data_IF_608596043372
#
_entry.id   IF_608596043372
#
_cell.length_a   1.000
_cell.length_b   1.000
_cell.length_c   1.000
_cell.angle_alpha   90.00
_cell.angle_beta   90.00
_cell.angle_gamma   90.00
#
_symmetry.space_group_name_H-M   'P 1'
#
loop_
_entity.id
_entity.type
_entity.pdbx_description
1 polymer ?
#
# COMPACT_ATOMS: atom_id res chain seq x y z
N UNK A 1 10.15 -50.89 2.63
CA UNK A 1 8.97 -50.15 3.01
C UNK A 1 8.24 -49.19 2.29
N UNK A 2 7.70 -49.11 0.91
CA UNK A 2 7.36 -48.04 0.35
C UNK A 2 5.86 -47.30 0.94
N UNK A 3 6.03 -46.31 1.04
CA UNK A 3 5.17 -45.33 1.27
C UNK A 3 5.06 -44.74 0.07
N UNK A 4 3.68 -44.31 -0.31
CA UNK A 4 3.02 -44.13 -1.48
C UNK A 4 2.64 -42.63 -0.59
N UNK A 5 1.91 -41.55 -1.00
CA UNK A 5 1.22 -40.19 -0.79
C UNK A 5 1.77 -39.21 -2.23
N UNK A 6 1.04 -39.32 -3.20
CA UNK A 6 0.08 -38.60 -3.04
C UNK A 6 -0.57 -37.12 -2.50
N UNK A 7 -0.68 -36.48 -3.67
CA UNK A 7 -1.45 -35.10 -3.84
C UNK A 7 -0.73 -34.07 -2.85
N UNK A 8 -0.56 -33.14 -3.28
CA UNK A 8 -0.14 -31.81 -2.93
C UNK A 8 1.28 -31.46 -2.16
N UNK A 9 2.22 -30.61 -2.87
CA UNK A 9 2.56 -30.22 -2.13
C UNK A 9 4.31 -29.54 -2.96
N UNK A 10 4.12 -29.55 -4.52
CA UNK A 10 5.39 -28.85 -4.92
C UNK A 10 5.31 -27.08 -5.18
N UNK A 11 4.04 -26.83 -4.48
CA UNK A 11 3.68 -25.26 -4.20
C UNK A 11 4.50 -24.65 -2.92
N UNK A 12 5.72 -25.29 -2.17
CA UNK A 12 6.43 -24.43 -1.04
C UNK A 12 8.12 -24.51 -1.15
N UNK A 13 8.94 -24.45 -1.68
CA UNK A 13 9.69 -22.81 -1.40
C UNK A 13 9.67 -21.62 -2.23
N UNK A 14 8.63 -21.63 -3.30
CA UNK A 14 8.96 -20.35 -3.76
C UNK A 14 7.64 -19.51 -3.39
N UNK A 15 6.23 -19.94 -2.62
CA UNK A 15 5.54 -18.92 -1.85
C UNK A 15 6.20 -18.84 -0.39
N UNK A 16 7.13 -19.83 0.28
CA UNK A 16 7.82 -19.45 1.32
C UNK A 16 9.23 -18.75 1.37
N UNK A 17 9.34 -18.39 -0.09
CA UNK A 17 10.70 -17.57 -0.56
C UNK A 17 9.83 -16.35 -0.61
N UNK A 18 8.88 -15.75 -1.32
CA UNK A 18 8.02 -14.89 -1.52
C UNK A 18 7.36 -14.32 -0.13
N UNK A 19 7.27 -15.02 0.63
CA UNK A 19 6.69 -14.58 2.31
C UNK A 19 7.95 -14.07 3.10
N UNK A 20 9.01 -14.56 2.44
CA UNK A 20 10.25 -14.71 3.59
C UNK A 20 11.33 -13.43 3.10
N UNK A 21 11.16 -13.57 1.32
CA UNK A 21 12.01 -12.10 1.08
C UNK A 21 11.00 -11.01 1.42
N UNK A 22 11.06 -10.53 2.41
CA UNK A 22 11.02 -9.36 3.30
C UNK A 22 11.21 -8.38 2.46
N UNK A 23 11.05 -7.50 1.43
CA UNK A 23 11.18 -6.51 0.23
C UNK A 23 9.91 -6.11 0.11
N UNK A 24 9.11 -4.87 0.53
CA UNK A 24 7.52 -4.41 -0.29
C UNK A 24 7.86 -5.00 -1.86
N UNK A 25 7.09 -5.40 -2.57
CA UNK A 25 6.74 -5.44 -3.68
C UNK A 25 7.77 -4.94 -4.51
N UNK A 26 8.54 -4.96 -5.38
CA UNK A 26 9.85 -3.71 -5.59
C UNK A 26 8.73 -3.49 -7.17
N UNK A 27 7.76 -3.53 -7.62
CA UNK A 27 7.13 -2.64 -8.66
C UNK A 27 6.43 -2.11 -7.52
N UNK A 28 5.39 -1.91 -6.84
CA UNK A 28 4.58 -0.94 -5.51
C UNK A 28 5.77 -0.24 -5.34
N UNK A 29 6.96 -0.58 -4.56
CA UNK A 29 8.37 0.74 -4.12
C UNK A 29 8.62 1.49 -5.54
N UNK A 30 8.90 0.88 -6.39
CA UNK A 30 9.44 1.89 -8.15
C UNK A 30 7.97 2.80 -8.04
N UNK A 31 6.61 2.22 -7.95
CA UNK A 31 5.52 3.11 -8.01
C UNK A 31 5.91 4.38 -7.25
N UNK A 32 6.19 3.98 -5.68
CA UNK A 32 5.57 5.27 -4.83
C UNK A 32 7.19 5.91 -5.11
N UNK A 33 8.01 5.92 -5.44
CA UNK A 33 9.49 6.36 -5.54
C UNK A 33 9.06 7.13 -7.09
N UNK A 34 8.71 6.82 -7.65
CA UNK A 34 8.32 7.51 -8.97
C UNK A 34 7.29 8.57 -8.54
N UNK A 35 6.19 8.14 -7.81
CA UNK A 35 5.23 9.24 -7.88
C UNK A 35 5.24 10.33 -6.92
N UNK A 36 6.29 10.95 -6.78
CA UNK A 36 7.17 11.81 -6.50
C UNK A 36 6.49 12.77 -5.46
N UNK A 37 5.83 11.72 -4.51
CA UNK A 37 4.57 12.94 -3.33
C UNK A 37 5.25 13.55 -2.66
N UNK A 38 4.89 14.52 -2.38
CA UNK A 38 5.24 16.01 -1.30
C UNK A 38 4.82 15.21 0.35
N UNK A 39 5.48 16.19 0.68
CA UNK A 39 4.98 15.60 2.61
C UNK A 39 3.88 15.66 2.66
N UNK A 40 2.80 16.37 2.15
CA UNK A 40 1.40 16.59 2.63
C UNK A 40 0.53 15.41 2.14
N UNK A 41 1.29 15.34 0.88
CA UNK A 41 0.56 14.16 0.16
C UNK A 41 1.16 12.20 0.71
N UNK A 42 2.28 12.19 1.47
CA UNK A 42 2.87 11.21 2.65
C UNK A 42 1.89 11.04 3.60
N UNK A 43 1.35 12.34 4.10
CA UNK A 43 0.80 12.20 5.43
C UNK A 43 -0.68 11.55 5.06
N UNK A 44 -1.35 12.53 4.13
CA UNK A 44 -2.50 12.33 3.72
C UNK A 44 -2.69 10.31 3.12
N UNK A 45 -1.85 9.92 2.01
CA UNK A 45 -1.83 8.54 1.84
C UNK A 45 -1.39 7.85 3.71
N UNK A 46 -0.48 8.22 4.41
CA UNK A 46 -0.34 7.50 6.13
C UNK A 46 -2.20 7.55 6.85
N UNK A 47 -2.18 8.21 6.68
CA UNK A 47 -3.73 8.58 7.36
C UNK A 47 -4.82 7.65 6.31
N UNK A 48 -4.79 7.91 4.86
CA UNK A 48 -5.85 6.53 4.17
C UNK A 48 -5.59 5.26 4.64
N UNK A 49 -4.67 4.88 4.79
CA UNK A 49 -3.97 3.48 4.86
C UNK A 49 -4.33 2.79 6.57
N UNK A 50 -4.29 4.13 7.21
CA UNK A 50 -4.97 4.41 8.68
C UNK A 50 -6.30 4.72 8.82
N UNK A 51 -7.21 4.08 7.93
CA UNK A 51 -8.79 3.64 7.42
C UNK A 51 -9.00 5.22 7.58
N UNK A 52 -8.82 6.14 7.67
CA UNK A 52 -9.72 7.66 8.04
C UNK A 52 -10.25 7.97 6.45
N UNK A 53 -11.52 9.00 6.51
CA UNK A 53 -12.54 9.29 5.78
C UNK A 53 -11.49 10.54 5.81
N UNK A 54 -11.65 11.54 4.04
CA UNK A 54 -11.37 12.70 4.33
C UNK A 54 -12.05 13.68 5.08
N UNK A 55 -13.06 13.37 6.00
CA UNK A 55 -13.35 14.22 6.76
C UNK A 55 -12.68 14.16 8.18
N UNK A 56 -12.39 13.16 8.82
CA UNK A 56 -11.31 12.53 9.56
C UNK A 56 -9.92 13.39 9.46
N UNK A 57 -9.51 13.10 8.14
CA UNK A 57 -7.85 13.47 7.63
C UNK A 57 -8.32 14.92 7.82
N UNK A 58 -9.61 15.52 7.60
CA UNK A 58 -9.35 17.15 7.29
C UNK A 58 -9.33 17.75 8.80
N UNK A 59 -9.82 17.04 9.97
CA UNK A 59 -9.56 17.34 11.22
C UNK A 59 -8.16 17.31 11.60
N UNK A 60 -7.80 15.56 11.27
CA UNK A 60 -6.18 15.88 12.03
C UNK A 60 -5.13 16.87 11.07
N UNK A 61 -5.25 17.16 9.69
CA UNK A 61 -4.52 17.69 9.57
C UNK A 61 -4.84 19.21 9.92
N UNK A 62 -5.89 19.71 10.31
CA UNK A 62 -6.45 21.28 10.11
C UNK A 62 -6.48 22.06 8.82
N UNK A 63 -7.81 21.26 8.27
CA UNK A 63 -7.83 21.05 6.32
C UNK A 63 -8.83 21.31 6.14
N UNK A 64 -9.40 21.93 5.46
CA UNK A 64 -11.04 22.11 4.64
C UNK A 64 -11.20 20.32 4.50
N UNK A 65 -12.03 20.26 3.90
CA UNK A 65 -12.82 18.94 3.62
C UNK A 65 -12.72 19.04 2.23
N UNK A 66 -12.60 19.99 1.00
CA UNK A 66 -12.18 20.23 -0.47
C UNK A 66 -10.94 20.31 -0.35
N UNK A 67 -9.84 20.66 0.58
CA UNK A 67 -8.46 20.73 0.05
C UNK A 67 -7.92 19.17 0.34
N UNK A 68 -8.37 18.47 1.70
CA UNK A 68 -8.27 16.73 1.73
C UNK A 68 -8.70 15.83 0.47
N UNK A 69 -9.87 16.51 -0.20
CA UNK A 69 -9.99 15.57 -1.46
C UNK A 69 -8.82 16.10 -2.77
N UNK A 70 -8.67 17.18 -3.10
CA UNK A 70 -7.82 17.43 -3.63
C UNK A 70 -6.43 16.63 -3.43
N UNK A 71 -5.81 16.51 -2.56
CA UNK A 71 -4.87 15.90 -2.17
C UNK A 71 -5.19 14.63 -2.23
N UNK A 72 -5.66 14.16 -2.02
CA UNK A 72 -6.30 12.26 -2.17
C UNK A 72 -6.32 12.53 -3.44
N UNK A 73 -7.02 13.02 -4.15
CA UNK A 73 -7.42 12.72 -5.65
C UNK A 73 -5.91 12.74 -6.57
N UNK A 74 -4.67 13.85 -5.95
CA UNK A 74 -3.43 13.93 -6.50
C UNK A 74 -2.75 12.32 -6.17
N UNK A 75 -2.68 12.42 -4.74
CA UNK A 75 -1.89 10.67 -4.50
C UNK A 75 -2.64 10.06 -5.42
N UNK A 76 -3.93 9.82 -5.57
CA UNK A 76 -4.51 8.59 -6.20
C UNK A 76 -4.03 8.54 -8.20
N UNK A 77 -3.79 9.77 -8.65
CA UNK A 77 -3.39 9.94 -9.61
C UNK A 77 -1.69 10.01 -9.98
N UNK A 78 -0.91 10.50 -9.16
CA UNK A 78 0.16 10.13 -8.64
C UNK A 78 1.07 8.28 -8.74
N UNK A 79 0.39 8.00 -7.65
CA UNK A 79 0.39 6.73 -7.80
C UNK A 79 -0.68 5.78 -8.96
N UNK A 80 -1.09 6.56 -9.91
CA UNK A 80 -1.39 5.45 -10.96
C UNK A 80 -2.77 4.42 -10.00
N UNK A 81 -3.36 4.69 -9.09
CA UNK A 81 -4.25 4.08 -8.65
C UNK A 81 -5.82 4.84 -8.65
N UNK A 82 -6.44 3.65 -8.96
CA UNK A 82 -7.88 3.99 -9.91
C UNK A 82 -8.79 4.41 -8.84
N UNK A 83 -8.16 3.82 -7.61
CA UNK A 83 -9.19 3.87 -6.21
C UNK A 83 -8.21 3.92 -4.51
N UNK A 84 -9.09 4.86 -3.87
CA UNK A 84 -8.22 4.70 -2.27
C UNK A 84 -7.93 3.34 -2.16
N UNK A 85 -8.39 2.25 -2.03
CA UNK A 85 -8.17 0.72 -2.05
C UNK A 85 -6.57 0.89 -2.46
N UNK A 86 -6.61 0.71 -4.05
CA UNK A 86 -5.26 0.97 -4.52
C UNK A 86 -4.39 1.55 -4.20
N UNK A 87 -4.45 2.54 -3.97
CA UNK A 87 -3.26 3.52 -3.36
C UNK A 87 -3.02 2.85 -1.41
N UNK A 88 -4.14 2.40 -0.84
CA UNK A 88 -3.56 1.78 0.11
C UNK A 88 -2.83 0.64 0.45
N UNK A 89 -3.23 -1.01 -1.06
CA UNK A 89 -2.61 -1.62 -1.26
C UNK A 89 -0.95 -1.26 -1.56
N UNK A 90 -0.55 -0.44 -2.76
CA UNK A 90 0.60 0.25 -2.54
C UNK A 90 1.15 1.00 -1.98
N UNK A 91 0.56 0.61 -0.52
CA UNK A 91 1.41 2.11 0.80
C UNK A 91 2.00 0.51 1.29
N UNK A 92 1.05 -0.22 2.04
CA UNK A 92 1.65 -1.58 2.05
C UNK A 92 2.83 -2.66 1.38
N UNK A 93 2.64 -2.38 0.28
CA UNK A 93 3.40 -3.35 -0.72
C UNK A 93 4.95 -2.94 -0.70
N UNK A 94 4.76 -1.94 -0.88
CA UNK A 94 5.90 -0.83 -1.07
C UNK A 94 6.74 -0.67 -0.12
N UNK A 95 6.20 -1.36 1.60
CA UNK A 95 7.00 -0.81 2.84
C UNK A 95 6.48 0.79 3.24
N UNK A 96 6.15 1.49 2.06
CA UNK A 96 5.86 2.29 2.78
C UNK A 96 4.92 2.89 4.39
N UNK A 97 3.93 1.63 4.62
CA UNK A 97 3.41 1.55 5.69
C UNK A 97 4.09 0.40 5.82
N UNK A 98 4.43 0.15 7.15
CA UNK A 98 4.63 -1.33 8.22
C UNK A 98 3.79 -1.49 9.02
N UNK A 99 2.74 -2.75 8.51
CA UNK A 99 1.75 -3.35 9.83
C UNK A 99 2.58 -3.62 11.16
N UNK A 100 2.46 -2.77 12.01
CA UNK A 100 2.40 -2.84 13.29
C UNK A 100 1.23 -4.24 14.17
#
# INVERSE_FOLDING_TARGET
MRLVAEGDSLLFPAAVRRLAAGRGNESARRVLERAALTGREREVLRLMAGGLSNAEIAGRLVLGGETVKSHVSSVLAKLGARDRTQAVITAYESGFITPG
#
